data_IF_715466681333
#
_entry.id   IF_715466681333
#
_cell.length_a   1.000
_cell.length_b   1.000
_cell.length_c   1.000
_cell.angle_alpha   90.00
_cell.angle_beta   90.00
_cell.angle_gamma   90.00
#
_symmetry.space_group_name_H-M   'P 1'
#
loop_
_entity.id
_entity.type
_entity.pdbx_description
1 polymer ?
#
# COMPACT_ATOMS: atom_id res chain seq x y z
N UNK A 1 1.95 -11.71 33.89
CA UNK A 1 0.21 -11.83 34.40
C UNK A 1 -0.53 -10.60 33.75
N UNK A 2 -1.49 -10.71 32.57
CA UNK A 2 -2.01 -10.14 32.00
C UNK A 2 -3.44 -10.13 32.62
N UNK A 3 -3.59 -8.72 33.49
CA UNK A 3 -4.86 -8.31 34.26
C UNK A 3 -6.06 -8.99 33.28
N UNK A 4 -6.89 -9.49 34.12
CA UNK A 4 -8.73 -9.90 33.31
C UNK A 4 -9.07 -8.90 33.06
N UNK A 5 -9.23 -9.00 31.67
CA UNK A 5 -10.43 -7.22 31.30
C UNK A 5 -11.21 -7.53 31.76
N UNK A 6 -12.41 -7.07 32.65
CA UNK A 6 -13.23 -6.52 32.74
C UNK A 6 -14.72 -6.30 31.43
N UNK A 7 -14.82 -6.66 30.54
CA UNK A 7 -15.65 -6.69 29.42
C UNK A 7 -17.15 -5.78 30.39
N UNK A 8 -17.04 -4.53 29.47
CA UNK A 8 -18.45 -3.93 29.65
C UNK A 8 -19.58 -3.91 28.76
N UNK A 9 -20.90 -4.10 29.01
CA UNK A 9 -22.11 -4.20 28.21
C UNK A 9 -21.31 -2.45 27.19
N UNK A 10 -20.73 -1.72 27.27
CA UNK A 10 -20.44 -0.57 26.46
C UNK A 10 -19.42 -1.00 25.19
N UNK A 11 -18.85 -1.72 25.91
CA UNK A 11 -17.88 -2.40 25.02
C UNK A 11 -18.50 -3.25 24.06
N UNK A 12 -19.43 -4.15 24.36
CA UNK A 12 -20.23 -5.28 23.70
C UNK A 12 -21.19 -4.21 22.51
N UNK A 13 -21.95 -3.39 23.14
CA UNK A 13 -22.94 -1.92 22.32
C UNK A 13 -22.11 -1.92 21.05
N UNK A 14 -21.25 -1.26 21.34
CA UNK A 14 -20.39 -0.11 20.82
C UNK A 14 -19.79 -1.24 19.31
N UNK A 15 -19.01 -2.36 19.75
CA UNK A 15 -18.52 -3.54 19.12
C UNK A 15 -20.04 -4.37 18.21
N UNK A 16 -20.95 -4.22 18.43
CA UNK A 16 -21.99 -5.21 17.99
C UNK A 16 -22.19 -3.75 16.52
N UNK A 17 -22.04 -2.59 16.92
CA UNK A 17 -22.62 -1.12 16.64
C UNK A 17 -21.51 -1.28 14.97
N UNK A 18 -19.99 -1.37 15.38
CA UNK A 18 -19.27 -1.38 14.76
C UNK A 18 -18.88 -2.99 13.55
N UNK A 19 -19.62 -3.87 13.81
CA UNK A 19 -19.62 -4.99 13.29
C UNK A 19 -21.18 -4.90 12.31
N UNK A 20 -21.83 -3.92 12.40
CA UNK A 20 -23.31 -3.60 11.89
C UNK A 20 -22.77 -2.77 10.41
N UNK A 21 -21.93 -1.76 10.97
CA UNK A 21 -21.72 -0.76 10.16
C UNK A 21 -20.69 -1.54 8.91
N UNK A 22 -19.63 -2.30 9.28
CA UNK A 22 -18.82 -3.11 8.57
C UNK A 22 -19.65 -3.98 7.58
N UNK A 23 -20.72 -4.41 7.95
CA UNK A 23 -21.65 -5.53 7.12
C UNK A 23 -22.68 -4.72 6.19
N UNK A 24 -23.49 -3.47 6.50
CA UNK A 24 -23.60 -2.61 5.44
C UNK A 24 -22.61 -1.95 4.45
N UNK A 25 -21.67 -1.50 4.99
CA UNK A 25 -20.53 -0.88 4.09
C UNK A 25 -20.20 -2.24 2.90
N UNK A 26 -20.43 -3.73 3.09
CA UNK A 26 -20.21 -4.46 1.92
C UNK A 26 -19.01 -4.72 1.38
N UNK A 27 -17.81 -3.97 2.02
CA UNK A 27 -16.35 -4.40 1.90
C UNK A 27 -16.22 -5.43 2.60
N UNK A 28 -15.70 -7.22 2.14
CA UNK A 28 -15.30 -8.43 3.22
C UNK A 28 -14.17 -7.80 3.21
N UNK A 29 -12.92 -7.15 3.09
CA UNK A 29 -11.82 -6.26 3.32
C UNK A 29 -11.62 -4.73 3.15
N UNK A 30 -11.66 -4.02 4.03
CA UNK A 30 -11.07 -2.83 4.22
C UNK A 30 -10.76 -2.44 5.50
N UNK A 31 -9.74 -1.05 5.16
CA UNK A 31 -9.31 -0.54 6.46
C UNK A 31 -10.07 0.20 7.71
N UNK A 32 -9.56 0.15 8.74
CA UNK A 32 -10.53 1.03 9.75
C UNK A 32 -11.12 2.44 9.09
N UNK A 33 -9.99 3.25 8.89
CA UNK A 33 -9.82 4.62 8.06
C UNK A 33 -11.20 4.62 7.32
N UNK A 34 -11.28 3.60 6.54
CA UNK A 34 -12.58 3.27 5.42
C UNK A 34 -13.97 3.27 6.01
N UNK A 35 -13.55 2.25 6.94
CA UNK A 35 -14.87 2.30 7.90
C UNK A 35 -15.14 3.62 8.80
N UNK A 36 -14.39 4.50 9.11
CA UNK A 36 -14.65 5.43 9.76
C UNK A 36 -15.38 6.71 8.38
N UNK A 37 -14.86 6.37 7.68
CA UNK A 37 -15.23 7.44 6.37
C UNK A 37 -16.85 7.07 5.98
N UNK A 38 -16.86 5.80 5.78
CA UNK A 38 -18.30 5.25 5.65
C UNK A 38 -19.17 5.75 6.46
N UNK A 39 -18.92 4.68 8.34
CA UNK A 39 -19.29 5.52 9.37
C UNK A 39 -20.32 6.95 9.11
N UNK A 40 -19.33 8.43 8.60
CA UNK A 40 -19.34 9.35 8.82
C UNK A 40 -20.51 9.71 7.49
N UNK A 41 -19.96 8.76 6.39
CA UNK A 41 -21.58 9.22 5.17
C UNK A 41 -22.51 8.91 5.83
N UNK A 42 -22.88 7.48 6.23
CA UNK A 42 -23.76 7.05 6.74
C UNK A 42 -25.01 8.53 7.60
N UNK A 43 -26.05 8.54 7.07
CA UNK A 43 -27.02 9.45 7.99
C UNK A 43 -28.30 8.87 8.83
N UNK A 44 -27.88 7.55 8.83
CA UNK A 44 -28.38 6.78 10.18
C UNK A 44 -28.05 7.01 11.68
N UNK A 45 -29.16 7.92 12.42
CA UNK A 45 -28.95 7.65 13.62
C UNK A 45 -29.22 6.93 14.60
N UNK A 46 -28.17 6.19 14.20
CA UNK A 46 -27.44 4.61 15.08
C UNK A 46 -26.80 4.25 15.95
N UNK A 47 -25.54 5.74 16.19
CA UNK A 47 -24.54 5.18 16.39
C UNK A 47 -24.69 5.72 18.31
N UNK A 48 -24.98 4.48 19.10
CA UNK A 48 -25.01 4.69 20.50
C UNK A 48 -24.51 5.87 21.21
N UNK A 49 -25.23 6.13 22.41
CA UNK A 49 -24.44 6.74 23.07
C UNK A 49 -24.40 6.24 24.57
N UNK A 50 -23.57 5.52 25.13
CA UNK A 50 -23.96 5.14 26.72
C UNK A 50 -23.45 5.96 27.86
N UNK A 51 -24.13 5.58 28.62
CA UNK A 51 -23.90 6.25 29.70
C UNK A 51 -24.55 5.37 31.37
N UNK A 52 -23.98 5.64 32.09
CA UNK A 52 -24.31 5.55 33.62
C UNK A 52 -23.84 3.88 34.14
N UNK A 53 -23.25 3.17 35.58
CA UNK A 53 -22.81 2.40 36.08
C UNK A 53 -23.30 0.90 35.18
N UNK A 54 -23.76 0.51 34.21
CA UNK A 54 -24.71 -0.88 33.95
C UNK A 54 -24.12 -0.51 32.17
N UNK A 55 -23.74 0.81 31.69
CA UNK A 55 -23.33 0.76 30.22
C UNK A 55 -24.95 0.72 29.69
N UNK A 56 -25.85 1.28 29.89
CA UNK A 56 -26.93 1.33 29.16
C UNK A 56 -26.77 2.33 27.90
N UNK A 57 -27.51 2.31 26.85
CA UNK A 57 -27.64 3.37 25.47
C UNK A 57 -28.72 4.50 26.43
N UNK A 58 -28.19 5.37 26.35
CA UNK A 58 -28.88 7.00 27.13
C UNK A 58 -29.95 7.02 26.15
N UNK A 59 -29.35 7.55 24.56
CA UNK A 59 -29.38 7.89 23.15
C UNK A 59 -28.85 7.50 22.08
N UNK A 60 -29.50 7.65 21.20
CA UNK A 60 -28.52 7.40 19.49
C UNK A 60 -28.49 8.59 18.73
N UNK A 61 -27.15 8.66 17.97
CA UNK A 61 -27.33 9.99 17.28
C UNK A 61 -26.72 9.63 15.82
N UNK A 62 -26.23 10.25 15.32
CA UNK A 62 -25.34 10.17 13.85
C UNK A 62 -24.15 10.01 14.21
N UNK A 63 -23.21 9.14 13.63
CA UNK A 63 -21.86 9.48 13.62
C UNK A 63 -21.23 10.62 12.95
N UNK A 64 -20.14 10.62 14.12
CA UNK A 64 -19.65 12.37 14.21
C UNK A 64 -17.94 12.15 14.20
N UNK A 65 -17.74 12.73 13.67
CA UNK A 65 -15.96 13.07 13.00
C UNK A 65 -15.09 12.40 14.54
N UNK A 66 -15.89 13.29 15.60
CA UNK A 66 -14.70 13.20 16.76
C UNK A 66 -15.00 12.09 17.59
N UNK A 67 -16.03 10.89 17.15
CA UNK A 67 -15.99 9.74 17.36
C UNK A 67 -14.85 8.58 17.00
N UNK A 68 -14.29 9.12 15.76
CA UNK A 68 -13.29 8.07 15.26
C UNK A 68 -12.28 7.63 16.00
N UNK A 69 -11.87 8.75 17.00
CA UNK A 69 -10.43 8.53 17.90
C UNK A 69 -10.79 7.30 18.31
N UNK A 70 -11.78 6.71 18.73
CA UNK A 70 -12.59 5.68 19.85
C UNK A 70 -12.94 4.30 18.86
N UNK A 71 -13.11 4.80 17.51
CA UNK A 71 -13.01 3.17 16.44
C UNK A 71 -12.09 2.26 16.36
N UNK A 72 -11.27 2.57 16.11
CA UNK A 72 -10.17 1.25 16.68
C UNK A 72 -10.34 0.36 17.66
N UNK A 73 -10.78 1.27 19.20
CA UNK A 73 -10.94 0.58 20.30
C UNK A 73 -12.14 -0.65 19.79
N UNK A 74 -13.38 0.28 19.07
CA UNK A 74 -14.48 -0.75 19.11
C UNK A 74 -14.16 -1.44 18.02
N UNK A 75 -13.60 -1.88 17.13
CA UNK A 75 -13.09 -2.35 16.01
C UNK A 75 -12.56 -3.97 16.58
N UNK A 76 -11.21 -3.32 17.40
CA UNK A 76 -10.24 -4.35 18.32
C UNK A 76 -11.42 -5.03 19.11
N UNK A 77 -12.49 -4.37 20.06
CA UNK A 77 -13.33 -4.98 20.43
C UNK A 77 -13.96 -6.23 19.69
N UNK A 78 -14.42 -5.75 18.79
CA UNK A 78 -15.52 -6.59 17.54
C UNK A 78 -14.85 -7.74 16.93
N UNK A 79 -13.28 -7.94 16.91
CA UNK A 79 -12.64 -9.05 17.00
C UNK A 79 -12.30 -9.99 17.80
N UNK A 80 -12.39 -8.75 19.05
CA UNK A 80 -12.04 -10.08 20.32
C UNK A 80 -13.09 -10.84 20.48
N UNK A 81 -14.26 -10.40 20.34
CA UNK A 81 -15.91 -11.19 20.69
C UNK A 81 -16.32 -11.60 19.50
N UNK A 82 -15.64 -11.77 18.21
CA UNK A 82 -16.10 -12.51 17.01
C UNK A 82 -17.42 -12.55 16.46
N UNK A 83 -17.45 -10.63 16.46
CA UNK A 83 -18.40 -10.35 15.85
C UNK A 83 -17.74 -9.74 14.15
N UNK A 84 -16.57 -9.63 14.08
CA UNK A 84 -15.77 -9.26 13.00
C UNK A 84 -14.87 -10.47 12.80
N UNK A 85 -14.35 -10.64 11.52
CA UNK A 85 -13.47 -11.53 10.76
C UNK A 85 -12.48 -10.74 10.97
N UNK A 86 -11.64 -10.92 12.02
CA UNK A 86 -10.03 -11.09 12.33
C UNK A 86 -9.44 -10.35 10.76
N UNK A 87 -9.90 -10.72 9.59
CA UNK A 87 -9.04 -10.57 7.94
C UNK A 87 -9.74 -9.40 7.38
N UNK A 88 -11.02 -9.00 8.14
CA UNK A 88 -11.96 -8.20 7.29
C UNK A 88 -11.53 -7.01 7.49
N UNK A 89 -10.83 -6.18 8.68
CA UNK A 89 -10.01 -5.44 8.48
C UNK A 89 -8.30 -5.28 8.07
N UNK A 90 -7.72 -4.30 7.61
CA UNK A 90 -6.66 -4.23 6.88
C UNK A 90 -5.95 -3.28 7.92
N UNK A 91 -5.07 -3.82 8.44
CA UNK A 91 -3.93 -3.24 9.38
C UNK A 91 -2.42 -3.27 8.75
N UNK A 92 -1.96 -1.90 9.31
CA UNK A 92 -0.67 -1.55 8.90
C UNK A 92 0.66 -2.63 8.96
N UNK A 93 1.18 -2.87 8.24
CA UNK A 93 2.17 -4.30 8.06
C UNK A 93 3.70 -3.11 7.92
N UNK A 94 4.20 -3.29 9.10
CA UNK A 94 5.61 -2.51 9.72
C UNK A 94 6.63 -2.89 8.46
N UNK A 95 7.65 -1.89 8.13
CA UNK A 95 8.87 -2.15 7.66
C UNK A 95 8.12 -2.25 5.90
N UNK A 96 9.65 -2.39 5.12
CA UNK A 96 8.93 -1.95 3.13
C UNK A 96 8.61 -3.36 2.51
N UNK A 97 8.22 -3.00 1.58
CA UNK A 97 7.56 -4.19 1.03
C UNK A 97 6.93 -4.04 -0.51
N UNK A 98 7.66 -4.77 -0.97
CA UNK A 98 7.98 -5.22 -2.34
C UNK A 98 7.62 -6.46 -3.26
N UNK A 99 6.15 -6.23 -3.93
CA UNK A 99 5.73 -7.18 -4.60
C UNK A 99 5.90 -7.16 -5.90
N UNK A 100 6.60 -8.01 -6.63
CA UNK A 100 6.84 -8.54 -8.17
C UNK A 100 5.77 -9.01 -9.07
N UNK A 101 5.37 -8.59 -10.03
CA UNK A 101 4.48 -9.52 -11.03
C UNK A 101 4.95 -11.01 -10.77
N UNK A 102 3.81 -11.45 -11.24
CA UNK A 102 4.20 -12.60 -11.65
C UNK A 102 5.53 -13.59 -12.70
N UNK A 103 5.22 -12.77 -13.66
CA UNK A 103 6.27 -13.45 -14.78
C UNK A 103 7.71 -13.36 -14.23
N UNK A 104 8.11 -12.52 -12.95
CA UNK A 104 9.67 -11.99 -12.89
C UNK A 104 9.48 -13.32 -11.75
N UNK A 105 8.86 -13.65 -10.93
CA UNK A 105 8.84 -14.48 -10.25
C UNK A 105 9.33 -16.21 -11.03
N UNK A 106 8.54 -16.42 -11.99
CA UNK A 106 8.74 -17.65 -13.00
C UNK A 106 10.25 -17.79 -13.90
N UNK A 107 10.75 -16.46 -13.47
CA UNK A 107 12.41 -16.23 -14.05
C UNK A 107 13.66 -16.88 -13.35
N UNK A 108 13.11 -16.89 -12.05
CA UNK A 108 14.52 -17.87 -11.68
C UNK A 108 14.05 -19.15 -11.31
N UNK A 109 14.96 -20.07 -12.01
CA UNK A 109 14.83 -21.40 -11.46
C UNK A 109 14.96 -21.85 -10.23
N UNK A 110 13.65 -22.04 -9.33
CA UNK A 110 14.13 -23.02 -8.55
C UNK A 110 13.97 -24.37 -8.84
N UNK A 111 15.54 -24.79 -8.21
CA UNK A 111 15.42 -26.16 -7.74
C UNK A 111 14.70 -26.80 -7.10
N UNK A 112 13.88 -27.13 -7.05
CA UNK A 112 12.79 -28.21 -6.49
C UNK A 112 12.03 -27.47 -5.16
N UNK A 113 10.51 -27.73 -4.75
CA UNK A 113 10.17 -27.13 -4.60
C UNK A 113 10.06 -27.83 -2.44
N UNK A 114 10.16 -26.56 -2.01
CA UNK A 114 9.89 -26.52 -0.62
C UNK A 114 9.33 -25.56 -0.09
N UNK A 115 8.44 -24.77 0.55
CA UNK A 115 8.19 -23.52 1.49
C UNK A 115 8.94 -23.65 2.33
N UNK A 116 9.67 -22.44 2.60
CA UNK A 116 10.68 -21.86 3.14
C UNK A 116 9.49 -21.52 5.01
N UNK A 117 9.06 -22.60 5.61
CA UNK A 117 8.29 -22.82 6.89
C UNK A 117 9.26 -23.89 7.42
N UNK A 118 10.63 -23.36 7.80
CA UNK A 118 11.11 -23.90 9.33
C UNK A 118 11.00 -23.56 10.22
N UNK A 119 9.83 -24.79 11.13
CA UNK A 119 9.70 -24.51 12.72
C UNK A 119 11.25 -25.37 13.13
N UNK A 120 11.88 -24.85 14.11
CA UNK A 120 12.95 -25.69 14.38
C UNK A 120 12.45 -26.63 15.49
N UNK A 121 12.15 -27.68 15.16
CA UNK A 121 12.85 -29.04 16.10
C UNK A 121 12.79 -29.95 15.25
N UNK A 122 13.79 -30.95 15.73
CA UNK A 122 13.75 -32.38 15.76
C UNK A 122 14.79 -33.00 14.30
N UNK A 123 15.90 -34.03 15.11
CA UNK A 123 15.10 -35.53 15.52
C UNK A 123 15.86 -36.11 16.55
N UNK A 124 15.53 -37.12 17.24
CA UNK A 124 16.39 -38.08 17.61
C UNK A 124 14.85 -39.74 17.53
N UNK A 125 15.28 -40.26 16.37
CA UNK A 125 14.96 -41.72 16.57
C UNK A 125 15.43 -42.51 14.73
N UNK A 126 16.22 -43.27 14.94
CA UNK A 126 16.60 -43.90 13.49
C UNK A 126 15.65 -45.17 14.15
N UNK A 127 15.01 -45.51 12.96
CA UNK A 127 14.77 -47.15 12.84
C UNK A 127 14.29 -47.02 11.42
N UNK A 128 14.99 -47.73 10.33
CA UNK A 128 15.39 -48.53 10.26
C UNK A 128 14.75 -49.78 9.33
N UNK A 129 14.93 -49.86 7.82
CA UNK A 129 14.30 -50.86 6.87
C UNK A 129 14.54 -50.12 5.53
N UNK A 130 15.66 -50.74 5.11
CA UNK A 130 15.80 -50.61 3.17
C UNK A 130 15.35 -52.14 3.18
N UNK A 131 14.66 -52.59 2.02
CA UNK A 131 14.37 -53.65 1.32
C UNK A 131 15.01 -53.35 -0.24
N UNK A 132 16.14 -53.99 -0.50
CA UNK A 132 16.82 -54.24 -1.74
C UNK A 132 15.89 -54.86 -2.50
N UNK A 133 15.43 -54.65 -4.13
CA UNK A 133 14.68 -55.22 -4.51
C UNK A 133 15.08 -54.11 -6.13
N UNK A 134 15.86 -53.86 -6.91
CA UNK A 134 15.68 -54.06 -8.57
C UNK A 134 14.69 -55.54 -8.58
N UNK A 135 14.15 -55.10 -9.92
CA UNK A 135 14.29 -56.04 -11.19
C UNK A 135 13.97 -54.91 -12.21
N UNK A 136 15.30 -54.67 -13.42
CA UNK A 136 14.78 -54.98 -14.79
C UNK A 136 13.06 -55.21 -15.42
N UNK A 137 12.85 -54.28 -15.53
CA UNK A 137 12.57 -53.87 -17.34
C UNK A 137 11.91 -52.51 -17.60
N UNK A 138 13.05 -52.05 -19.17
CA UNK A 138 12.54 -50.95 -19.65
C UNK A 138 11.92 -51.37 -20.68
N UNK A 139 10.92 -50.90 -21.42
CA UNK A 139 10.20 -51.13 -22.56
C UNK A 139 10.39 -49.79 -23.42
N UNK A 140 11.31 -50.05 -24.42
CA UNK A 140 11.20 -48.55 -25.54
C UNK A 140 10.06 -48.23 -25.62
N UNK A 141 9.56 -46.92 -25.23
CA UNK A 141 8.51 -45.79 -25.52
C UNK A 141 8.91 -45.07 -26.31
N UNK A 142 8.93 -44.94 -27.78
CA UNK A 142 9.14 -43.89 -29.11
C UNK A 142 9.02 -42.68 -28.57
N UNK A 143 9.86 -41.53 -28.90
CA UNK A 143 9.43 -40.11 -28.44
C UNK A 143 9.15 -39.52 -29.36
N UNK A 144 7.59 -39.29 -28.73
CA UNK A 144 6.78 -38.63 -29.47
C UNK A 144 7.59 -37.01 -28.73
N UNK A 145 7.87 -36.01 -29.40
CA UNK A 145 8.62 -35.07 -28.94
C UNK A 145 6.63 -33.75 -28.41
N UNK A 146 6.69 -33.48 -27.41
CA UNK A 146 5.94 -32.87 -27.68
C UNK A 146 5.97 -31.62 -27.92
N UNK A 147 5.29 -31.03 -29.09
CA UNK A 147 5.37 -29.81 -29.94
C UNK A 147 4.90 -28.78 -28.96
N UNK A 148 6.17 -28.11 -28.48
CA UNK A 148 6.06 -27.10 -27.12
C UNK A 148 5.18 -26.04 -28.20
N UNK A 149 4.45 -25.23 -27.53
CA UNK A 149 3.90 -24.00 -27.98
C UNK A 149 5.14 -22.82 -28.41
N UNK A 150 4.82 -22.60 -29.49
CA UNK A 150 5.83 -21.53 -29.27
C UNK A 150 5.80 -20.65 -28.16
N UNK A 151 6.45 -20.82 -27.00
CA UNK A 151 6.95 -19.62 -26.17
C UNK A 151 7.95 -18.82 -27.04
N UNK A 152 7.22 -17.77 -27.07
CA UNK A 152 8.25 -16.40 -27.58
C UNK A 152 9.18 -16.38 -26.15
N UNK A 153 9.92 -16.12 -25.74
CA UNK A 153 10.95 -15.62 -24.79
C UNK A 153 11.22 -13.92 -24.91
N UNK A 154 10.31 -13.51 -23.82
CA UNK A 154 10.68 -11.87 -23.38
C UNK A 154 10.08 -11.07 -24.68
N UNK A 155 9.47 -10.88 -25.13
CA UNK A 155 9.64 -8.78 -25.39
C UNK A 155 9.65 -8.08 -24.16
N UNK A 156 11.09 -8.33 -24.35
CA UNK A 156 12.00 -7.39 -22.92
C UNK A 156 11.00 -6.25 -22.77
N UNK A 157 10.23 -5.54 -21.78
CA UNK A 157 9.91 -4.85 -21.57
C UNK A 157 10.27 -3.38 -21.54
N UNK A 158 10.16 -2.61 -22.24
CA UNK A 158 11.12 -1.49 -22.39
C UNK A 158 10.72 -0.43 -21.71
N UNK A 159 9.41 -0.50 -21.02
CA UNK A 159 9.05 0.31 -20.18
C UNK A 159 8.64 -1.05 -18.81
N UNK A 160 8.67 -0.26 -17.41
CA UNK A 160 8.62 -0.88 -16.24
C UNK A 160 7.89 -0.10 -15.72
N UNK A 161 7.13 -0.37 -14.65
CA UNK A 161 5.78 0.70 -14.05
C UNK A 161 6.02 -0.16 -12.64
N UNK A 162 6.06 0.85 -11.78
CA UNK A 162 5.90 0.23 -10.71
C UNK A 162 5.14 1.80 -9.52
N UNK A 163 3.99 1.04 -8.78
CA UNK A 163 3.17 1.49 -7.48
C UNK A 163 3.94 1.89 -6.37
N UNK A 164 4.24 2.92 -5.80
CA UNK A 164 4.86 3.58 -4.77
C UNK A 164 4.05 4.11 -3.59
N UNK A 165 3.50 3.11 -2.75
CA UNK A 165 2.98 4.16 -1.50
C UNK A 165 3.72 3.95 -0.30
N UNK A 166 3.18 5.04 0.96
CA UNK A 166 3.16 4.95 2.08
C UNK A 166 2.35 4.41 3.17
N UNK A 167 1.27 3.74 2.76
CA UNK A 167 0.45 2.57 3.34
C UNK A 167 0.19 1.49 3.15
N UNK A 168 0.90 0.52 3.49
CA UNK A 168 1.02 -0.84 3.56
C UNK A 168 -0.44 -1.55 3.97
N UNK A 169 -1.51 -0.94 4.88
CA UNK A 169 -2.69 -1.60 4.96
C UNK A 169 -3.84 -1.21 3.56
N UNK A 170 -3.04 -0.42 2.97
CA UNK A 170 -3.61 -0.96 1.23
C UNK A 170 -3.43 -1.93 0.44
N UNK A 171 -1.97 -2.69 1.04
CA UNK A 171 -1.31 -3.44 -0.34
C UNK A 171 -2.24 -4.60 -0.56
N UNK A 172 -3.21 -5.58 0.47
CA UNK A 172 -3.91 -6.62 0.11
C UNK A 172 -4.95 -6.11 -0.82
N UNK A 173 -5.36 -4.87 -1.03
CA UNK A 173 -6.61 -4.34 -1.77
C UNK A 173 -5.69 -3.73 -3.19
N UNK A 174 -4.36 -3.59 -3.41
CA UNK A 174 -3.66 -2.94 -4.82
C UNK A 174 -3.32 -4.22 -5.16
N UNK A 175 -2.76 -5.04 -4.33
CA UNK A 175 -2.04 -6.03 -5.15
C UNK A 175 -2.63 -7.22 -6.29
N UNK A 176 -4.00 -7.31 -5.92
CA UNK A 176 -4.55 -7.93 -7.38
C UNK A 176 -4.72 -7.04 -8.63
N UNK A 177 -4.69 -5.68 -8.26
CA UNK A 177 -4.72 -4.74 -9.45
C UNK A 177 -2.94 -5.00 -10.11
N UNK A 178 -2.58 -4.41 -9.47
CA UNK A 178 -1.32 -4.80 -9.36
C UNK A 178 -0.59 -5.90 -10.44
N UNK A 179 -0.53 -6.75 -10.24
CA UNK A 179 -0.75 -8.32 -10.42
C UNK A 179 -1.62 -8.29 -11.96
N UNK A 180 -2.59 -8.10 -11.93
CA UNK A 180 -3.35 -8.12 -13.21
C UNK A 180 -3.09 -7.26 -14.04
N UNK A 181 -2.14 -6.11 -14.21
CA UNK A 181 -1.41 -5.17 -14.70
C UNK A 181 -0.09 -5.44 -15.31
N UNK A 182 0.66 -6.60 -14.39
CA UNK A 182 2.34 -6.38 -14.03
C UNK A 182 2.57 -5.49 -13.98
N UNK A 183 2.55 -4.48 -12.75
CA UNK A 183 2.79 -3.42 -11.89
C UNK A 183 3.73 -3.88 -10.75
N UNK A 184 4.54 -3.55 -10.43
CA UNK A 184 5.71 -3.86 -9.05
C UNK A 184 4.57 -3.18 -7.99
N UNK A 185 4.41 -3.51 -6.82
CA UNK A 185 3.61 -2.67 -5.93
C UNK A 185 4.80 -2.80 -4.72
N UNK A 186 5.23 -1.64 -4.24
CA UNK A 186 5.84 -0.87 -3.44
C UNK A 186 5.35 0.13 -2.03
N UNK A 187 5.42 -0.74 -0.88
CA UNK A 187 5.38 0.15 0.20
C UNK A 187 6.47 0.77 0.72
N UNK A 188 6.54 1.92 1.08
CA UNK A 188 7.64 2.25 2.00
C UNK A 188 7.39 2.82 2.96
N UNK A 189 8.23 2.93 4.38
CA UNK A 189 7.20 3.88 5.61
C UNK A 189 8.24 5.51 5.25
N UNK A 190 7.70 6.37 4.81
CA UNK A 190 7.88 7.54 4.31
C UNK A 190 8.62 8.15 3.52
N UNK A 191 9.75 7.61 3.66
CA UNK A 191 10.63 7.86 2.99
C UNK A 191 11.36 6.24 2.49
N UNK A 192 12.02 6.30 1.52
CA UNK A 192 12.57 4.84 0.80
C UNK A 192 13.51 4.64 1.60
N UNK A 193 13.88 3.44 1.83
CA UNK A 193 15.43 3.03 2.32
C UNK A 193 15.95 2.86 1.49
N UNK A 194 17.14 2.44 1.76
CA UNK A 194 18.50 2.42 0.42
C UNK A 194 18.14 1.27 0.37
N UNK A 195 18.00 0.14 0.88
CA UNK A 195 17.72 -1.21 0.37
C UNK A 195 16.00 -1.27 -0.94
N UNK A 196 15.46 -0.56 -0.32
CA UNK A 196 14.77 -0.34 -1.52
C UNK A 196 15.11 0.30 -2.53
N UNK A 197 15.83 1.03 -2.52
CA UNK A 197 16.42 1.75 -3.96
C UNK A 197 17.50 0.66 -4.71
N UNK A 198 18.26 0.11 -3.72
CA UNK A 198 18.75 -0.74 -4.72
C UNK A 198 18.61 -1.89 -5.16
N UNK A 199 17.04 -2.15 -4.48
CA UNK A 199 16.03 -3.14 -5.12
C UNK A 199 15.66 -2.54 -5.97
N UNK A 200 15.42 -1.24 -6.37
CA UNK A 200 15.01 -0.49 -7.78
C UNK A 200 15.28 -0.46 -8.83
N UNK A 201 16.84 -0.23 -8.31
CA UNK A 201 18.09 0.02 -9.35
C UNK A 201 18.68 -1.43 -9.93
N UNK A 202 18.37 -2.20 -9.32
CA UNK A 202 18.34 -3.54 -9.34
C UNK A 202 17.25 -4.44 -10.29
N UNK A 203 16.81 -3.78 -10.26
CA UNK A 203 15.13 -4.22 -11.27
C UNK A 203 14.70 -3.30 -12.75
N UNK A 204 15.64 -1.91 -12.40
CA UNK A 204 15.08 -1.19 -13.58
C UNK A 204 15.27 -1.66 -14.83
N UNK A 205 14.03 -1.20 -15.81
CA UNK A 205 14.26 -1.38 -17.28
C UNK A 205 14.49 0.16 -17.57
N UNK A 206 15.01 0.24 -19.30
CA UNK A 206 15.48 1.11 -19.69
C UNK A 206 14.59 3.05 -19.22
N UNK A 207 12.99 2.40 -19.43
CA UNK A 207 12.24 3.59 -18.75
C UNK A 207 11.77 2.50 -17.93
N UNK A 208 12.15 3.76 -16.77
CA UNK A 208 11.22 2.88 -15.24
C UNK A 208 10.43 4.06 -15.20
N UNK A 209 8.73 4.05 -14.82
CA UNK A 209 7.98 5.05 -14.59
C UNK A 209 7.58 4.33 -12.99
N UNK A 210 7.75 5.49 -11.99
CA UNK A 210 7.29 5.42 -10.45
C UNK A 210 6.04 6.09 -10.39
N UNK A 211 4.76 5.92 -10.25
CA UNK A 211 3.48 5.93 -9.81
C UNK A 211 3.57 6.02 -8.06
N UNK A 212 2.99 7.27 -7.35
CA UNK A 212 3.18 7.36 -6.45
C UNK A 212 1.48 7.43 -5.48
N UNK A 213 1.19 6.70 -5.42
CA UNK A 213 -0.32 6.86 -4.38
C UNK A 213 0.14 7.08 -3.07
N UNK A 214 -0.43 8.30 -2.66
CA UNK A 214 -0.40 8.96 -1.44
C UNK A 214 -1.10 10.08 -0.60
N UNK A 215 -1.24 10.41 0.30
CA UNK A 215 -2.72 11.23 1.11
C UNK A 215 -2.61 12.50 0.67
N UNK A 216 -3.77 12.83 0.31
CA UNK A 216 -3.10 14.97 0.08
C UNK A 216 -3.16 15.49 1.76
N UNK A 217 -1.45 15.54 1.94
CA UNK A 217 -1.48 16.08 3.27
C UNK A 217 -0.36 16.52 3.16
N UNK A 218 0.16 16.97 4.62
CA UNK A 218 1.10 18.20 4.66
C UNK A 218 2.61 17.23 4.54
N UNK A 219 2.21 15.55 5.60
CA UNK A 219 3.40 14.71 5.46
C UNK A 219 3.62 13.79 4.60
N UNK A 220 3.22 13.84 3.66
CA UNK A 220 2.74 13.14 2.00
C UNK A 220 2.88 14.02 0.75
N UNK A 221 2.79 15.48 0.74
CA UNK A 221 2.60 15.76 -0.47
C UNK A 221 4.20 15.78 -0.67
N UNK A 222 5.43 15.56 -0.02
CA UNK A 222 6.60 15.54 -0.77
C UNK A 222 7.02 14.19 -1.32
N UNK A 223 6.29 13.08 -0.67
CA UNK A 223 6.45 11.68 -1.01
C UNK A 223 7.38 11.15 -2.16
N UNK A 224 6.71 12.29 -3.51
CA UNK A 224 7.00 11.64 -4.87
C UNK A 224 8.47 12.55 -4.68
N UNK A 225 8.51 13.97 -4.44
CA UNK A 225 10.24 14.15 -4.20
C UNK A 225 10.97 13.48 -3.26
N UNK A 226 10.68 12.83 -2.25
CA UNK A 226 11.58 12.64 -1.57
C UNK A 226 11.75 11.13 -2.39
N UNK A 227 10.80 10.19 -3.73
CA UNK A 227 11.09 8.99 -4.08
C UNK A 227 12.01 9.61 -4.88
N UNK A 228 11.76 10.89 -5.77
CA UNK A 228 12.85 10.96 -6.93
C UNK A 228 14.35 12.04 -6.12
N UNK A 229 14.20 12.47 -5.18
CA UNK A 229 15.82 12.52 -4.31
C UNK A 229 16.23 11.11 -3.91
N UNK A 230 15.61 10.61 -4.01
CA UNK A 230 16.22 8.87 -3.32
C UNK A 230 16.76 8.27 -4.54
N UNK A 231 16.23 8.48 -5.76
CA UNK A 231 16.50 7.54 -7.10
C UNK A 231 17.59 8.73 -7.82
N UNK A 232 17.51 9.90 -7.78
CA UNK A 232 18.13 10.84 -8.80
C UNK A 232 19.38 11.02 -7.73
N UNK A 233 19.35 10.98 -6.55
CA UNK A 233 20.57 10.95 -5.65
C UNK A 233 22.17 10.19 -6.56
N UNK A 234 23.15 11.06 -5.90
CA UNK A 234 24.50 10.78 -6.75
C UNK A 234 24.93 8.91 -6.72
N UNK A 235 24.62 8.77 -7.93
CA UNK A 235 24.98 7.80 -8.46
C UNK A 235 26.61 7.47 -8.17
N UNK A 236 27.02 7.21 -7.06
CA UNK A 236 28.77 7.47 -6.22
C UNK A 236 28.52 7.49 -4.87
N UNK A 237 27.98 6.34 -3.97
CA UNK A 237 28.45 5.63 -3.01
C UNK A 237 29.37 4.38 -3.66
N UNK A 238 30.67 4.30 -4.17
CA UNK A 238 31.60 3.89 -4.38
C UNK A 238 32.12 3.44 -2.65
N UNK A 239 32.92 2.20 -2.70
CA UNK A 239 33.54 1.87 -1.41
C UNK A 239 34.07 3.12 -0.50
N UNK A 240 33.79 2.67 0.77
CA UNK A 240 34.51 2.85 1.97
C UNK A 240 34.25 4.21 2.63
N UNK A 241 33.84 4.41 3.62
CA UNK A 241 34.14 5.10 4.80
C UNK A 241 33.21 5.84 5.90
N UNK A 242 33.24 4.86 7.10
CA UNK A 242 32.26 5.02 8.36
C UNK A 242 33.13 6.77 8.37
N UNK A 243 32.54 7.84 8.64
CA UNK A 243 32.50 8.86 9.31
C UNK A 243 31.31 9.57 9.67
N UNK A 244 30.99 9.82 10.74
CA UNK A 244 30.11 10.33 11.55
C UNK A 244 30.28 12.34 11.12
N UNK A 245 29.06 12.66 10.41
CA UNK A 245 29.05 14.05 10.55
C UNK A 245 28.18 14.75 9.97
N UNK A 246 27.43 15.48 10.67
CA UNK A 246 26.40 16.33 10.37
C UNK A 246 26.49 16.75 8.73
N UNK A 247 25.10 16.94 8.19
CA UNK A 247 24.73 17.39 6.66
C UNK A 247 24.25 18.86 6.62
N UNK A 248 24.92 19.36 6.89
CA UNK A 248 24.62 21.03 6.64
C UNK A 248 23.57 20.97 5.59
N UNK A 249 22.83 21.99 5.46
CA UNK A 249 21.54 22.22 4.27
C UNK A 249 22.22 23.26 3.48
N UNK A 250 22.30 22.83 2.32
CA UNK A 250 22.98 23.68 1.56
C UNK A 250 21.37 24.23 0.54
N UNK A 251 21.65 25.84 0.38
CA UNK A 251 20.61 26.12 -0.12
C UNK A 251 20.73 26.09 -1.45
N UNK A 252 19.02 25.90 -2.44
CA UNK A 252 19.48 26.17 -3.90
C UNK A 252 17.60 26.34 -4.19
N UNK A 253 17.98 27.74 -4.84
CA UNK A 253 17.54 28.68 -5.04
C UNK A 253 15.49 27.75 -5.88
N UNK A 254 14.38 28.86 -5.41
CA UNK A 254 13.49 28.80 -6.20
C UNK A 254 13.14 29.46 -7.87
N UNK A 255 12.77 28.12 -8.30
CA UNK A 255 12.15 28.31 -9.83
C UNK A 255 10.77 27.29 -9.62
N UNK A 256 9.46 28.27 -10.16
CA UNK A 256 8.47 27.56 -10.49
C UNK A 256 8.48 26.37 -11.05
N UNK A 257 8.16 25.42 -10.98
CA UNK A 257 7.77 24.34 -11.20
C UNK A 257 6.28 23.75 -11.24
N UNK A 258 5.44 23.41 -12.11
CA UNK A 258 4.23 22.96 -12.20
C UNK A 258 4.16 21.61 -11.29
N UNK A 259 3.59 21.21 -10.43
CA UNK A 259 3.35 19.87 -9.55
C UNK A 259 2.73 18.81 -10.89
N UNK A 260 3.66 18.70 -12.05
CA UNK A 260 2.89 17.47 -12.85
C UNK A 260 4.12 16.90 -13.29
N UNK A 261 5.28 16.82 -13.30
CA UNK A 261 6.52 15.90 -13.76
C UNK A 261 8.16 16.39 -13.15
N UNK A 262 8.16 15.99 -11.95
CA UNK A 262 9.76 15.91 -11.34
C UNK A 262 10.28 14.95 -12.01
N UNK A 263 11.12 14.86 -13.11
CA UNK A 263 11.77 14.30 -14.39
C UNK A 263 13.40 14.28 -13.34
N UNK A 264 13.57 12.90 -12.46
CA UNK A 264 15.14 13.07 -12.09
C UNK A 264 16.07 12.52 -13.57
N UNK A 265 16.19 13.68 -14.03
CA UNK A 265 16.86 13.25 -15.61
C UNK A 265 18.25 13.04 -15.46
N UNK A 266 18.73 11.22 -15.79
CA UNK A 266 20.32 10.98 -15.71
C UNK A 266 20.44 11.67 -17.51
N UNK A 267 21.99 11.70 -17.70
CA UNK A 267 22.33 12.73 -18.55
C UNK A 267 22.95 11.99 -19.70
N UNK A 268 22.34 10.07 -19.81
CA UNK A 268 22.31 9.14 -20.57
C UNK A 268 20.94 9.10 -21.75
N UNK A 269 19.66 10.16 -21.08
CA UNK A 269 18.29 10.05 -21.52
C UNK A 269 17.54 8.76 -21.36
N UNK A 270 17.66 7.66 -20.88
CA UNK A 270 16.79 6.88 -20.29
C UNK A 270 16.76 6.72 -18.77
N UNK A 271 16.18 7.51 -18.27
CA UNK A 271 15.63 7.51 -17.04
C UNK A 271 14.43 7.04 -16.25
N UNK A 272 14.41 7.21 -14.91
CA UNK A 272 13.58 6.33 -13.98
C UNK A 272 12.35 7.86 -13.65
N UNK A 273 11.37 7.77 -14.24
CA UNK A 273 10.31 8.82 -14.33
C UNK A 273 9.48 9.11 -12.85
N UNK A 274 9.48 9.81 -12.00
CA UNK A 274 8.62 9.86 -10.79
C UNK A 274 7.42 10.71 -10.97
N UNK A 275 6.49 10.38 -11.04
CA UNK A 275 4.78 10.99 -10.97
C UNK A 275 3.84 10.49 -9.76
N UNK A 276 3.17 11.81 -9.53
CA UNK A 276 1.98 11.34 -8.36
C UNK A 276 1.04 10.91 -8.79
N UNK A 277 0.32 9.62 -8.62
CA UNK A 277 -0.95 9.02 -9.11
C UNK A 277 -2.06 9.27 -8.80
N UNK A 278 -2.14 9.32 -7.40
CA UNK A 278 -3.54 9.72 -6.20
C UNK A 278 -3.68 11.15 -5.80
N UNK A 279 -4.66 11.39 -5.53
CA UNK A 279 -5.14 12.14 -4.39
C UNK A 279 -4.17 13.64 -4.62
N UNK A 280 -4.41 13.95 -6.24
CA UNK A 280 -4.05 15.43 -6.41
C UNK A 280 -4.77 16.22 -5.47
N UNK A 281 -5.37 17.64 -5.61
CA UNK A 281 -5.93 18.95 -5.06
C UNK A 281 -7.22 18.51 -5.93
N UNK A 282 -6.85 18.63 -7.15
CA UNK A 282 -8.04 18.65 -8.40
C UNK A 282 -9.08 17.27 -7.88
N UNK A 283 -8.36 15.89 -7.96
CA UNK A 283 -8.85 14.79 -7.44
C UNK A 283 -10.36 14.67 -6.71
N UNK A 284 -9.30 15.49 -5.53
CA UNK A 284 -9.96 15.44 -4.21
C UNK A 284 -11.12 16.28 -4.62
N UNK A 285 -11.52 17.68 -5.26
CA UNK A 285 -12.16 18.21 -6.21
C UNK A 285 -13.28 17.38 -6.82
N UNK A 286 -12.71 16.90 -7.44
CA UNK A 286 -13.64 16.39 -8.32
C UNK A 286 -14.52 15.03 -8.00
N UNK A 287 -14.18 14.35 -7.00
CA UNK A 287 -14.22 13.22 -6.56
C UNK A 287 -14.78 13.90 -5.02
N UNK A 288 -14.98 15.13 -4.74
CA UNK A 288 -15.87 15.27 -3.62
C UNK A 288 -15.52 14.80 -2.69
N UNK A 289 -14.17 14.31 -2.30
CA UNK A 289 -13.77 13.82 -1.04
C UNK A 289 -13.90 14.26 0.47
N UNK A 290 -14.05 13.57 1.15
CA UNK A 290 -14.46 14.64 2.79
C UNK A 290 -12.91 14.62 3.03
N UNK A 291 -12.82 16.48 3.37
CA UNK A 291 -11.81 16.71 4.30
C UNK A 291 -11.27 16.54 5.57
N UNK A 292 -10.63 16.03 6.21
CA UNK A 292 -10.33 16.09 7.51
C UNK A 292 -9.17 17.19 8.04
N UNK A 293 -9.32 17.52 9.83
CA UNK A 293 -8.12 18.25 10.20
C UNK A 293 -6.37 17.04 9.79
N UNK A 294 -5.68 17.97 8.67
CA UNK A 294 -4.51 17.60 9.28
C UNK A 294 -3.22 17.85 10.26
N UNK A 295 -2.37 16.98 10.22
CA UNK A 295 -1.00 17.34 11.00
C UNK A 295 -0.41 18.80 10.96
N UNK A 296 -0.13 19.17 11.62
CA UNK A 296 0.88 20.44 11.58
C UNK A 296 2.40 19.78 11.32
N UNK A 297 2.70 20.14 10.37
CA UNK A 297 4.14 19.58 9.76
C UNK A 297 5.01 21.37 9.93
N UNK A 298 6.12 21.43 9.79
CA UNK A 298 7.03 22.25 9.99
C UNK A 298 6.92 23.54 8.98
N UNK A 299 7.13 24.91 9.17
CA UNK A 299 6.57 25.95 8.76
C UNK A 299 6.98 25.60 7.29
N UNK A 300 7.71 25.46 6.77
CA UNK A 300 8.71 25.34 5.36
C UNK A 300 7.38 24.50 4.44
N UNK A 301 7.21 23.12 4.83
CA UNK A 301 6.36 22.45 4.64
C UNK A 301 4.62 22.84 4.70
N UNK A 302 4.73 23.57 5.69
CA UNK A 302 3.37 24.34 5.44
C UNK A 302 2.87 25.45 4.46
N UNK A 303 4.03 25.81 4.33
CA UNK A 303 3.92 27.35 3.28
C UNK A 303 4.16 26.59 1.94
N UNK A 304 4.87 25.37 1.42
CA UNK A 304 4.95 24.67 0.17
C UNK A 304 3.36 24.29 0.17
N UNK A 305 2.49 23.53 1.16
CA UNK A 305 1.75 22.50 0.88
C UNK A 305 0.54 23.43 0.55
N UNK A 306 0.75 24.87 1.53
CA UNK A 306 -0.92 25.76 1.14
C UNK A 306 -0.68 26.36 -0.29
N UNK A 307 0.46 26.34 -0.99
CA UNK A 307 0.91 27.17 -2.28
C UNK A 307 -0.18 25.80 -2.90
N UNK A 308 0.32 24.32 -2.82
CA UNK A 308 -0.21 23.23 -3.89
C UNK A 308 -2.07 23.29 -3.69
N UNK A 309 -2.33 23.63 -2.50
CA UNK A 309 -3.71 23.26 -2.77
C UNK A 309 -4.66 24.77 -2.70
N UNK A 310 -3.82 25.46 -2.45
CA UNK A 310 -4.89 27.32 -2.63
C UNK A 310 -5.53 26.69 -4.19
N UNK A 311 -5.24 26.51 -5.12
CA UNK A 311 -5.78 26.66 -6.16
C UNK A 311 -6.87 26.32 -6.66
N UNK A 312 -7.42 24.92 -5.53
CA UNK A 312 -7.98 24.21 -5.56
C UNK A 312 -9.46 24.83 -3.91
N UNK A 313 -8.86 25.75 -3.66
CA UNK A 313 -9.68 26.52 -2.51
C UNK A 313 -9.89 25.54 -1.17
N UNK A 314 -8.52 24.47 -1.19
CA UNK A 314 -8.35 23.54 0.07
C UNK A 314 -7.83 24.33 0.92
N UNK A 315 -8.30 24.12 2.75
CA UNK A 315 -7.65 24.35 3.68
C UNK A 315 -6.45 23.85 3.88
N UNK A 316 -5.15 25.07 3.96
CA UNK A 316 -4.09 24.01 4.42
C UNK A 316 -3.94 23.66 5.30
N UNK A 317 -4.94 23.32 6.20
CA UNK A 317 -5.00 22.72 7.68
C UNK A 317 -6.30 21.19 7.22
N UNK A 318 -6.41 21.15 6.29
CA UNK A 318 -7.09 19.81 5.76
C UNK A 318 -6.28 18.93 4.98
N UNK A 319 -6.38 17.57 4.99
CA UNK A 319 -5.86 16.66 4.50
C UNK A 319 -7.26 15.79 3.45
N UNK A 320 -7.04 15.17 2.39
CA UNK A 320 -7.74 14.04 1.88
C UNK A 320 -7.01 12.85 2.30
N UNK A 321 -7.68 11.40 2.92
CA UNK A 321 -6.63 10.34 2.74
C UNK A 321 -7.12 9.43 1.50
N UNK A 322 -6.18 8.45 1.22
CA UNK A 322 -6.85 6.89 0.28
C UNK A 322 -7.84 6.21 0.76
N UNK A 323 -7.91 6.36 2.20
CA UNK A 323 -9.63 5.35 2.48
C UNK A 323 -10.41 6.08 2.08
N UNK A 324 -10.86 7.54 2.08
CA UNK A 324 -12.10 7.91 1.66
C UNK A 324 -12.22 7.07 0.18
N UNK A 325 -11.52 6.86 -0.89
CA UNK A 325 -11.44 6.25 -2.25
C UNK A 325 -12.25 4.73 -1.95
N UNK A 326 -12.05 4.14 -0.48
CA UNK A 326 -12.95 3.04 -0.87
C UNK A 326 -14.63 3.00 -0.39
N UNK A 327 -14.81 4.67 0.02
CA UNK A 327 -16.63 4.97 0.37
C UNK A 327 -16.68 5.84 -0.99
N UNK A 328 -16.17 6.47 -1.71
CA UNK A 328 -16.46 7.94 -2.15
C UNK A 328 -16.09 7.55 -3.90
N UNK A 329 -15.38 6.21 -4.50
CA UNK A 329 -14.95 5.86 -5.48
C UNK A 329 -15.63 4.77 -5.87
N UNK A 330 -16.85 4.78 -7.08
CA UNK A 330 -17.16 3.43 -7.74
C UNK A 330 -16.18 2.44 -7.52
N UNK A 331 -16.85 1.24 -6.79
CA UNK A 331 -15.60 0.27 -7.00
C UNK A 331 -14.70 0.33 -5.71
N UNK A 332 -13.90 1.37 -5.18
CA UNK A 332 -13.54 1.83 -4.10
C UNK A 332 -12.37 2.04 -4.57
N UNK A 333 -11.12 1.47 -3.95
CA UNK A 333 -9.53 2.17 -4.26
C UNK A 333 -8.44 1.12 -5.30
N UNK A 334 -9.28 -0.12 -5.33
CA UNK A 334 -8.77 -1.22 -6.01
C UNK A 334 -9.46 -0.38 -7.53
N UNK A 335 -10.53 -0.04 -7.88
CA UNK A 335 -11.18 0.62 -8.88
C UNK A 335 -10.57 1.84 -9.56
N UNK A 336 -10.11 3.07 -8.29
CA UNK A 336 -9.39 3.93 -8.38
C UNK A 336 -8.38 3.94 -9.35
N UNK A 337 -7.69 2.72 -8.47
CA UNK A 337 -5.86 3.07 -8.51
C UNK A 337 -6.09 1.99 -10.04
N UNK A 338 -7.26 1.31 -11.11
CA UNK A 338 -6.98 0.35 -12.00
C UNK A 338 -7.45 1.49 -13.05
N UNK A 339 -8.60 2.57 -12.86
CA UNK A 339 -8.75 3.55 -14.03
C UNK A 339 -7.61 4.45 -13.94
N UNK A 340 -6.59 4.99 -13.32
CA UNK A 340 -5.79 5.66 -13.26
C UNK A 340 -4.32 5.07 -13.70
N UNK A 341 -4.22 3.60 -13.76
CA UNK A 341 -2.98 2.75 -14.28
C UNK A 341 -3.23 2.70 -15.61
N UNK A 342 -4.61 2.35 -16.21
CA UNK A 342 -4.84 2.28 -17.66
C UNK A 342 -4.51 3.18 -18.40
N UNK A 343 -4.80 4.01 -18.30
CA UNK A 343 -3.90 5.03 -19.67
C UNK A 343 -2.12 4.88 -19.65
N UNK A 344 -2.05 4.88 -18.48
CA UNK A 344 -0.27 4.37 -18.09
C UNK A 344 0.46 3.81 -19.17
N UNK A 345 -0.25 2.33 -18.25
CA UNK A 345 -0.11 1.22 -19.18
C UNK A 345 -0.03 1.28 -20.70
N UNK A 346 -1.06 1.61 -21.33
CA UNK A 346 -1.56 1.90 -22.64
C UNK A 346 -0.18 2.86 -23.20
N UNK A 347 0.23 3.45 -22.49
CA UNK A 347 1.13 4.67 -23.00
C UNK A 347 2.62 3.81 -23.01
N UNK A 348 2.51 3.24 -21.97
CA UNK A 348 4.27 1.96 -22.15
C UNK A 348 3.95 0.85 -22.77
N UNK A 349 2.97 0.25 -23.14
CA UNK A 349 2.63 -0.68 -24.51
C UNK A 349 2.89 -0.09 -25.79
N UNK A 350 2.47 1.21 -25.79
CA UNK A 350 2.45 1.97 -27.21
C UNK A 350 3.79 2.30 -27.58
N UNK A 351 4.65 2.41 -26.34
CA UNK A 351 5.81 2.96 -26.95
C UNK A 351 7.39 2.02 -27.51
N UNK A 352 6.63 1.19 -28.13
CA UNK A 352 7.14 -0.15 -28.85
C UNK A 352 8.17 0.67 -29.84
#
# INVERSE_FOLDING_TARGET
MTEAFVETEVDRTKSRWVANVLREFGRPRTTARALFYYALRREASDYPICGGFVGEIRVTRPYHVSDGSRLLKWLDRARQFGYVDGRAILDEVPGEHIYLPEEEVAGGRSPDGIPSHLPYHMPDHISGRIPDRTPDHIPDRRESKPRSPPHRPGASRRCRLELWLDRSALNPLLLPVCREMGITLVSVEKTPSRDAILALLARRAPQTVILCLCDLSIDSFEFEQRVAQAVGGPAGLERGELETGELGARELGTGELEASQLGARDPGGRGIQVRRLGLTPRQVGDLKLPLVPGRQGDKKEQDRYKKYVKPEGISPRMMAELDALEVHYPGGMAAFVRDELSPVVRECLSAK
#
